data_IF_035742984202
#
_entry.id   IF_035742984202
#
_cell.length_a   1.000
_cell.length_b   1.000
_cell.length_c   1.000
_cell.angle_alpha   90.00
_cell.angle_beta   90.00
_cell.angle_gamma   90.00
#
_symmetry.space_group_name_H-M   'P 1'
#
loop_
_entity.id
_entity.type
_entity.pdbx_description
1 polymer ?
#
# COMPACT_ATOMS: atom_id res chain seq x y z
N UNK A 1 -17.69 21.59 90.31
CA UNK A 1 -17.81 21.76 88.87
C UNK A 1 -16.95 22.12 88.22
N UNK A 2 -16.89 21.02 86.84
CA UNK A 2 -17.27 19.97 85.95
C UNK A 2 -15.61 19.40 85.57
N UNK A 3 -16.64 18.11 85.18
CA UNK A 3 -15.79 16.82 85.02
C UNK A 3 -15.82 17.32 83.19
N UNK A 4 -14.58 16.62 82.87
CA UNK A 4 -15.23 15.97 80.96
C UNK A 4 -13.65 15.98 80.43
N UNK A 5 -13.44 15.18 79.66
CA UNK A 5 -12.65 14.28 79.64
C UNK A 5 -11.56 14.42 77.98
N UNK A 6 -10.68 13.89 78.51
CA UNK A 6 -9.61 13.73 77.31
C UNK A 6 -9.75 12.77 76.39
N UNK A 7 -10.00 13.07 75.15
CA UNK A 7 -10.65 12.61 73.13
C UNK A 7 -9.27 12.36 73.20
N UNK A 8 -8.86 11.38 72.77
CA UNK A 8 -7.72 10.35 71.79
C UNK A 8 -8.66 10.89 70.37
N UNK A 9 -8.03 11.87 69.54
CA UNK A 9 -8.07 11.13 68.21
C UNK A 9 -7.18 10.64 67.30
N UNK A 10 -7.20 9.60 67.12
CA UNK A 10 -6.76 8.59 65.90
C UNK A 10 -7.34 9.02 64.93
N UNK A 11 -7.17 9.38 64.00
CA UNK A 11 -7.70 8.65 62.26
C UNK A 11 -7.26 9.79 61.18
N UNK A 12 -6.02 9.09 60.31
CA UNK A 12 -6.32 9.23 58.83
C UNK A 12 -5.00 10.41 58.35
N UNK A 13 -3.67 9.28 58.18
CA UNK A 13 -2.97 9.94 56.94
C UNK A 13 -3.57 9.47 55.68
N UNK A 14 -3.70 10.35 54.79
CA UNK A 14 -4.03 10.16 53.96
C UNK A 14 -2.83 9.55 53.02
N UNK A 15 -3.12 8.40 52.52
CA UNK A 15 -1.98 7.91 51.44
C UNK A 15 -1.90 8.39 49.96
N UNK A 16 -0.98 9.77 49.60
CA UNK A 16 -1.30 10.28 48.54
C UNK A 16 -0.30 9.41 48.02
N UNK A 17 -1.16 8.25 47.47
CA UNK A 17 -0.79 7.67 46.22
C UNK A 17 -0.32 8.27 45.29
N UNK A 18 0.65 8.61 44.50
CA UNK A 18 1.25 9.28 43.69
C UNK A 18 0.19 9.08 42.61
N UNK A 19 -0.94 9.53 41.86
CA UNK A 19 -1.29 9.69 40.54
C UNK A 19 -0.62 9.67 39.49
N UNK A 20 -0.19 7.75 39.08
CA UNK A 20 0.51 7.75 37.85
C UNK A 20 -0.48 8.51 36.82
N UNK A 21 0.14 9.64 36.56
CA UNK A 21 -0.07 10.19 35.42
C UNK A 21 -0.03 8.87 34.17
N UNK A 22 -1.02 8.25 34.14
CA UNK A 22 -1.35 7.48 32.76
C UNK A 22 -1.21 8.62 31.47
N UNK A 23 0.04 9.31 30.72
CA UNK A 23 -0.04 9.71 29.65
C UNK A 23 -0.57 9.13 28.65
N UNK A 24 -2.18 9.59 28.68
CA UNK A 24 -2.55 9.21 27.27
C UNK A 24 -1.86 9.63 26.07
N UNK A 25 -1.43 8.91 25.88
CA UNK A 25 -0.98 8.61 24.77
C UNK A 25 -1.43 8.98 23.37
N UNK A 26 -1.84 10.26 22.84
CA UNK A 26 -2.30 10.74 21.99
C UNK A 26 -1.81 9.99 21.15
N UNK A 27 -2.96 9.03 21.09
CA UNK A 27 -2.85 8.62 19.27
C UNK A 27 -4.10 8.53 18.27
N UNK A 28 -3.25 9.63 17.30
CA UNK A 28 -3.98 9.90 16.40
C UNK A 28 -5.70 8.52 16.20
N UNK A 29 -6.04 9.68 16.40
CA UNK A 29 -7.91 9.68 16.11
C UNK A 29 -8.00 9.50 14.45
N UNK A 30 -6.87 9.42 13.84
CA UNK A 30 -6.83 9.39 12.15
C UNK A 30 -6.62 8.36 11.86
N UNK A 31 -7.51 8.01 10.53
CA UNK A 31 -6.57 6.64 9.80
C UNK A 31 -5.56 7.16 9.05
N UNK A 32 -4.57 6.17 9.07
CA UNK A 32 -3.58 6.78 7.83
C UNK A 32 -3.92 5.62 6.71
N UNK A 33 -4.03 6.04 5.61
CA UNK A 33 -4.84 5.40 4.29
C UNK A 33 -3.61 5.19 3.71
N UNK A 34 -3.71 3.43 3.56
CA UNK A 34 -2.74 2.71 2.64
C UNK A 34 -1.64 3.42 1.79
N UNK A 35 -3.07 3.20 0.61
CA UNK A 35 -2.19 3.95 -0.56
C UNK A 35 -3.31 4.91 -0.88
N UNK A 36 -2.96 5.86 -2.19
CA UNK A 36 -4.13 6.65 -2.97
C UNK A 36 -4.07 6.30 -3.99
N UNK A 37 -4.49 7.07 -5.25
CA UNK A 37 -4.17 7.12 -6.54
C UNK A 37 -4.22 8.03 -7.62
N UNK A 38 -3.26 8.34 -8.63
CA UNK A 38 -3.03 9.13 -9.39
C UNK A 38 -4.43 8.95 -9.52
N UNK A 39 -4.78 10.70 -9.57
CA UNK A 39 -6.21 10.83 -11.02
C UNK A 39 -5.88 11.43 -12.39
N UNK A 40 -6.82 10.16 -12.69
CA UNK A 40 -6.72 10.10 -14.76
C UNK A 40 -7.45 11.06 -15.35
N UNK A 41 -7.19 12.20 -15.73
CA UNK A 41 -8.40 13.42 -16.36
C UNK A 41 -8.61 12.39 -17.56
N UNK A 42 -8.06 11.72 -18.08
CA UNK A 42 -8.37 10.99 -19.34
C UNK A 42 -9.56 9.90 -19.36
N UNK A 43 -10.15 10.00 -18.02
CA UNK A 43 -11.26 8.81 -17.87
C UNK A 43 -12.56 10.14 -17.16
N UNK A 44 -12.05 11.22 -17.62
CA UNK A 44 -13.57 12.52 -17.32
C UNK A 44 -14.34 12.29 -19.11
N UNK A 45 -15.16 11.57 -19.13
CA UNK A 45 -16.19 11.50 -20.07
C UNK A 45 -17.27 11.68 -20.06
N UNK A 46 -17.99 12.71 -21.29
CA UNK A 46 -18.88 13.70 -21.43
C UNK A 46 -20.32 13.06 -20.85
N UNK A 47 -20.48 11.47 -20.72
CA UNK A 47 -21.71 10.45 -20.39
C UNK A 47 -22.00 9.76 -19.68
N UNK A 48 -22.09 9.62 -18.21
CA UNK A 48 -23.04 8.90 -16.88
C UNK A 48 -21.91 8.71 -16.02
N UNK A 49 -22.18 8.07 -14.92
CA UNK A 49 -21.42 8.32 -13.57
C UNK A 49 -20.19 7.59 -13.47
N UNK A 50 -19.03 8.62 -13.56
CA UNK A 50 -17.89 8.88 -13.82
C UNK A 50 -16.93 8.36 -12.49
N UNK A 51 -17.29 8.22 -11.33
CA UNK A 51 -16.72 7.49 -10.13
C UNK A 51 -16.88 6.12 -10.45
N UNK A 52 -17.50 5.52 -10.98
CA UNK A 52 -16.61 4.34 -11.21
C UNK A 52 -15.80 3.92 -11.97
N UNK A 53 -15.31 4.71 -12.87
CA UNK A 53 -14.14 4.96 -13.84
C UNK A 53 -12.67 5.10 -13.00
N UNK A 54 -13.31 6.25 -11.81
CA UNK A 54 -11.74 6.61 -11.00
C UNK A 54 -11.34 5.50 -9.97
N UNK A 55 -12.52 4.88 -9.43
CA UNK A 55 -12.53 3.51 -8.17
C UNK A 55 -12.29 2.59 -8.27
N UNK A 56 -11.65 1.81 -7.43
CA UNK A 56 -11.83 0.45 -7.74
C UNK A 56 -13.30 -0.42 -6.91
N UNK A 57 -13.90 -1.31 -7.71
CA UNK A 57 -15.04 -1.79 -7.28
C UNK A 57 -14.53 -2.87 -6.71
N UNK A 58 -14.93 -3.55 -5.72
CA UNK A 58 -14.82 -4.67 -4.84
C UNK A 58 -16.43 -5.33 -4.64
N UNK A 59 -15.71 -7.16 -4.49
CA UNK A 59 -16.80 -7.94 -4.07
C UNK A 59 -16.76 -7.97 -2.82
N UNK A 60 -17.68 -8.60 -2.00
CA UNK A 60 -17.61 -9.11 -0.74
C UNK A 60 -16.67 -9.41 0.05
N UNK A 61 -15.89 -10.34 -1.02
CA UNK A 61 -15.04 -11.42 -0.56
C UNK A 61 -13.54 -10.64 -0.52
N UNK A 62 -13.23 -9.77 -1.72
CA UNK A 62 -12.01 -8.68 -1.44
C UNK A 62 -12.62 -7.86 -0.50
N UNK A 63 -13.75 -7.05 0.11
CA UNK A 63 -13.88 -6.12 1.17
C UNK A 63 -13.40 -6.93 2.29
N UNK A 64 -13.97 -8.21 2.74
CA UNK A 64 -13.52 -8.95 3.80
C UNK A 64 -11.95 -9.49 3.64
N UNK A 65 -11.07 -9.71 2.69
CA UNK A 65 -9.84 -9.66 2.35
C UNK A 65 -8.97 -8.60 3.15
N UNK A 66 -9.74 -7.46 2.60
CA UNK A 66 -8.65 -5.50 3.42
C UNK A 66 -8.70 -5.72 4.21
N UNK A 67 -10.19 -5.99 4.86
CA UNK A 67 -10.55 -6.02 6.33
C UNK A 67 -9.60 -7.03 7.30
N UNK A 68 -9.37 -8.25 6.75
CA UNK A 68 -8.52 -9.23 7.69
C UNK A 68 -6.97 -8.95 7.33
N UNK A 69 -6.75 -7.83 6.40
CA UNK A 69 -5.62 -7.53 6.22
C UNK A 69 -5.21 -6.53 7.00
N UNK A 70 -6.23 -6.03 8.08
CA UNK A 70 -6.09 -4.56 8.63
C UNK A 70 -5.60 -3.55 7.59
N UNK A 71 -6.28 -3.46 6.91
CA UNK A 71 -6.02 -2.33 5.98
C UNK A 71 -6.76 -0.86 6.41
N UNK A 72 -6.51 0.30 6.20
CA UNK A 72 -6.94 1.43 6.12
C UNK A 72 -7.35 1.82 5.21
N UNK A 73 -8.74 2.13 4.46
CA UNK A 73 -8.69 2.43 3.21
C UNK A 73 -10.45 3.20 3.20
N UNK A 74 -10.59 4.01 2.42
CA UNK A 74 -11.99 4.57 2.12
C UNK A 74 -12.93 3.36 1.15
N UNK A 75 -14.46 3.50 2.06
CA UNK A 75 -15.22 2.47 1.05
C UNK A 75 -16.66 3.29 1.01
N UNK A 76 -16.63 3.64 -0.63
CA UNK A 76 -18.37 4.28 -0.80
C UNK A 76 -19.02 2.75 -0.98
N UNK A 77 -20.12 2.77 0.07
CA UNK A 77 -21.14 1.73 -0.55
C UNK A 77 -22.44 2.77 -1.29
N UNK A 78 -22.31 2.40 -2.48
CA UNK A 78 -23.44 2.59 -3.37
C UNK A 78 -24.26 1.93 -4.54
N UNK A 79 -25.16 2.11 -5.01
CA UNK A 79 -25.76 1.77 -5.65
C UNK A 79 -25.01 2.22 -7.23
N UNK A 80 -24.91 1.61 -8.01
CA UNK A 80 -24.26 1.83 -9.18
C UNK A 80 -25.56 2.27 -10.16
N UNK A 81 -26.31 1.55 -10.11
CA UNK A 81 -27.79 2.13 -10.91
C UNK A 81 -28.55 3.39 -10.36
N UNK A 82 -27.32 4.29 -9.34
CA UNK A 82 -28.61 5.04 -8.91
C UNK A 82 -28.49 6.73 -9.75
N UNK A 83 -29.60 6.86 -10.09
CA UNK A 83 -29.78 8.26 -11.03
C UNK A 83 -30.18 9.52 -10.33
N UNK A 84 -30.34 8.97 -9.15
CA UNK A 84 -30.67 10.52 -8.40
C UNK A 84 -29.76 11.63 -8.92
N UNK A 85 -30.83 12.68 -8.69
CA UNK A 85 -30.29 14.32 -8.17
C UNK A 85 -29.26 14.05 -7.20
N UNK A 86 -29.14 13.74 -6.53
CA UNK A 86 -28.62 13.68 -5.15
C UNK A 86 -27.42 13.18 -5.37
N UNK A 87 -27.27 11.86 -6.07
CA UNK A 87 -25.95 11.22 -6.30
C UNK A 87 -25.37 11.61 -7.33
N UNK A 88 -25.80 12.76 -8.17
CA UNK A 88 -24.90 13.55 -9.03
C UNK A 88 -24.11 14.37 -8.71
N UNK A 89 -24.58 15.26 -7.95
CA UNK A 89 -23.75 16.44 -7.11
C UNK A 89 -23.25 15.82 -5.97
N UNK A 90 -23.34 14.73 -5.23
CA UNK A 90 -22.27 13.96 -4.36
C UNK A 90 -21.21 13.30 -5.27
N UNK A 91 -21.13 12.96 -6.10
CA UNK A 91 -20.68 11.89 -7.38
C UNK A 91 -19.05 13.15 -7.75
N UNK A 92 -19.72 14.32 -8.12
CA UNK A 92 -18.98 15.56 -8.67
C UNK A 92 -18.06 16.30 -7.32
N UNK A 93 -18.37 15.89 -5.82
CA UNK A 93 -17.58 16.03 -4.92
C UNK A 93 -16.63 15.34 -4.51
N UNK A 94 -17.14 13.46 -4.58
CA UNK A 94 -16.26 12.60 -4.84
C UNK A 94 -15.03 12.95 -6.01
N UNK A 95 -15.23 12.85 -6.63
CA UNK A 95 -14.57 13.61 -8.43
C UNK A 95 -13.72 14.49 -8.14
N UNK A 96 -14.05 15.83 -7.60
CA UNK A 96 -13.28 16.99 -7.19
C UNK A 96 -12.76 16.26 -6.11
N UNK A 97 -12.66 15.61 -5.11
CA UNK A 97 -11.49 15.41 -3.95
C UNK A 97 -10.85 14.25 -4.43
N UNK A 98 -10.86 13.09 -5.49
CA UNK A 98 -9.90 12.33 -5.69
C UNK A 98 -9.35 13.17 -6.53
N UNK A 99 -9.38 13.81 -7.47
CA UNK A 99 -8.40 14.86 -8.17
C UNK A 99 -7.84 15.70 -7.12
N UNK A 100 -8.22 16.71 -6.47
CA UNK A 100 -7.75 17.53 -5.20
C UNK A 100 -6.51 16.27 -4.82
N UNK A 101 -6.83 15.58 -4.02
CA UNK A 101 -6.17 14.83 -3.35
C UNK A 101 -5.67 13.72 -2.96
N UNK A 102 -5.82 12.81 -4.60
CA UNK A 102 -5.38 11.84 -5.24
C UNK A 102 -6.08 10.67 -4.02
N UNK A 103 -7.39 10.45 -4.38
CA UNK A 103 -7.55 9.39 -3.04
C UNK A 103 -8.45 8.13 -3.73
N UNK A 104 -7.42 7.78 -3.28
CA UNK A 104 -8.38 6.06 -3.53
C UNK A 104 -9.69 5.73 -3.22
N UNK A 105 -10.71 5.49 -3.08
CA UNK A 105 -12.09 5.25 -2.87
C UNK A 105 -12.33 3.79 -3.66
N UNK A 106 -12.94 3.08 -3.09
CA UNK A 106 -13.13 1.36 -2.87
C UNK A 106 -14.97 1.75 -3.17
N UNK A 107 -15.60 1.25 -3.77
CA UNK A 107 -16.65 1.47 -4.37
C UNK A 107 -17.53 -0.05 -4.12
N UNK A 108 -18.48 -0.25 -3.62
CA UNK A 108 -19.41 -1.91 -3.42
C UNK A 108 -20.40 -1.44 -3.50
N UNK A 109 -21.42 -2.37 -4.16
CA UNK A 109 -22.74 -2.03 -4.49
C UNK A 109 -23.31 -3.04 -3.18
N UNK A 110 -24.41 -2.26 -2.63
CA UNK A 110 -25.38 -2.63 -0.95
C UNK A 110 -25.95 -4.17 -1.47
N UNK A 111 -25.92 -5.15 -2.77
CA UNK A 111 -26.22 -5.97 -2.76
C UNK A 111 -25.42 -7.03 -2.57
N UNK A 112 -24.13 -6.71 -2.54
CA UNK A 112 -23.11 -7.79 -2.00
C UNK A 112 -23.18 -8.17 -0.52
N UNK A 113 -24.24 -7.59 0.21
CA UNK A 113 -24.52 -7.87 1.59
C UNK A 113 -25.43 -8.79 1.89
N UNK A 114 -26.05 -8.67 0.91
CA UNK A 114 -27.53 -9.74 0.83
C UNK A 114 -27.33 -10.95 1.52
N UNK A 115 -28.37 -11.57 1.57
CA UNK A 115 -28.12 -13.23 2.56
C UNK A 115 -27.90 -13.24 3.74
N UNK A 116 -27.99 -12.08 4.74
CA UNK A 116 -27.84 -12.46 6.10
C UNK A 116 -25.80 -12.22 6.23
N UNK A 117 -25.15 -11.74 5.39
CA UNK A 117 -23.66 -11.82 5.42
C UNK A 117 -23.00 -10.46 6.45
N UNK A 118 -21.92 -10.85 7.13
CA UNK A 118 -21.61 -9.99 8.38
C UNK A 118 -21.34 -8.63 7.64
N UNK A 119 -21.71 -7.40 9.07
CA UNK A 119 -21.19 -6.48 7.58
C UNK A 119 -20.13 -5.46 8.51
N UNK A 120 -19.53 -6.12 9.21
CA UNK A 120 -18.12 -5.72 9.67
C UNK A 120 -18.51 -4.23 10.61
N UNK A 121 -19.82 -4.13 10.91
CA UNK A 121 -19.92 -2.50 11.44
C UNK A 121 -20.49 -1.62 10.15
N UNK A 122 -20.70 -2.03 9.21
CA UNK A 122 -20.67 -1.15 8.03
C UNK A 122 -22.52 -1.18 8.06
N UNK A 123 -23.02 0.61 8.31
CA UNK A 123 -24.15 0.72 7.93
C UNK A 123 -24.69 0.77 6.34
N UNK A 124 -25.72 0.56 5.81
CA UNK A 124 -25.69 0.31 4.40
C UNK A 124 -27.21 0.54 4.50
N UNK A 125 -27.66 0.93 3.15
CA UNK A 125 -29.08 1.39 3.14
C UNK A 125 -28.69 0.93 1.01
N UNK A 126 -29.76 0.80 0.73
CA UNK A 126 -29.86 0.38 -0.98
C UNK A 126 -30.32 2.04 -1.06
N UNK A 127 -30.94 2.71 -0.11
CA UNK A 127 -31.24 4.27 -0.84
C UNK A 127 -30.65 5.75 -0.31
N UNK A 128 -29.39 5.19 0.02
CA UNK A 128 -28.41 6.30 0.84
C UNK A 128 -26.92 5.74 0.21
N UNK A 129 -26.18 7.08 -0.12
CA UNK A 129 -24.81 6.48 0.10
C UNK A 129 -23.83 6.78 1.22
N UNK A 130 -22.87 5.73 1.22
CA UNK A 130 -22.41 5.58 2.77
C UNK A 130 -20.59 5.49 2.29
N UNK A 131 -19.97 6.52 2.65
CA UNK A 131 -18.59 6.61 2.91
C UNK A 131 -18.31 6.53 4.27
N UNK A 132 -17.59 5.14 4.24
CA UNK A 132 -16.92 4.61 5.35
C UNK A 132 -15.24 4.87 4.99
N UNK A 133 -14.86 4.79 6.92
CA UNK A 133 -13.39 5.59 6.85
C UNK A 133 -12.77 3.71 7.57
N UNK A 134 -12.41 3.08 6.89
CA UNK A 134 -11.10 2.41 7.84
C UNK A 134 -10.30 2.90 8.12
N UNK A 135 -10.14 2.06 9.53
CA UNK A 135 -8.79 1.95 10.01
C UNK A 135 -8.17 0.89 10.56
N UNK A 136 -7.21 0.24 10.40
CA UNK A 136 -6.99 -1.35 10.40
C UNK A 136 -8.10 -2.28 10.54
N UNK A 137 -8.82 -2.41 9.18
CA UNK A 137 -9.49 -3.74 9.07
C UNK A 137 -10.88 -3.15 9.91
N UNK A 138 -11.18 -1.88 10.79
CA UNK A 138 -12.28 -1.66 11.45
C UNK A 138 -12.98 -0.20 10.99
N UNK A 139 -14.29 -0.30 11.04
CA UNK A 139 -14.96 1.21 10.90
C UNK A 139 -14.25 2.23 12.27
N UNK A 140 -13.87 3.14 11.71
CA UNK A 140 -13.42 4.47 12.54
C UNK A 140 -14.37 5.81 12.31
N UNK A 141 -15.02 5.38 10.85
CA UNK A 141 -16.01 6.87 10.97
C UNK A 141 -16.91 6.56 9.41
N UNK A 142 -17.96 6.78 9.36
CA UNK A 142 -19.12 6.72 8.56
C UNK A 142 -19.88 7.72 8.59
N UNK A 143 -19.85 8.60 7.11
CA UNK A 143 -21.39 9.48 6.62
C UNK A 143 -21.94 8.91 5.65
N UNK A 144 -23.23 8.88 5.64
CA UNK A 144 -24.19 8.64 4.88
C UNK A 144 -24.69 10.07 4.05
N UNK A 145 -25.00 10.05 3.23
CA UNK A 145 -25.98 11.12 2.74
C UNK A 145 -26.99 11.10 2.54
N UNK A 146 -28.13 11.98 3.14
CA UNK A 146 -29.63 12.20 3.25
C UNK A 146 -30.14 13.57 2.22
N UNK A 147 -30.00 13.15 0.73
CA UNK A 147 -30.86 13.69 -0.29
C UNK A 147 -29.76 15.28 -0.99
N UNK A 148 -30.50 15.83 -1.40
CA UNK A 148 -29.80 17.11 -2.52
C UNK A 148 -29.23 18.25 -1.19
N UNK A 149 -30.01 18.09 -0.04
CA UNK A 149 -29.59 19.30 1.02
C UNK A 149 -28.43 19.13 1.89
N UNK A 150 -28.31 17.74 2.19
CA UNK A 150 -27.20 17.24 2.77
C UNK A 150 -25.95 18.19 2.51
N UNK A 151 -25.13 19.06 3.59
CA UNK A 151 -24.76 19.77 3.80
C UNK A 151 -23.06 18.69 3.02
N UNK A 152 -23.05 17.80 3.13
CA UNK A 152 -21.75 16.40 2.90
C UNK A 152 -21.72 16.53 1.24
N UNK A 153 -22.79 17.10 0.44
CA UNK A 153 -22.53 17.25 -0.59
C UNK A 153 -21.86 18.56 -1.42
N UNK A 154 -21.62 19.31 -0.18
CA UNK A 154 -20.64 19.95 -0.94
C UNK A 154 -18.82 19.70 -0.29
N UNK A 155 -18.34 20.69 -1.08
CA UNK A 155 -17.00 19.76 -1.46
C UNK A 155 -16.45 20.79 -0.07
N UNK A 156 -16.44 21.64 0.57
CA UNK A 156 -15.94 21.89 1.72
C UNK A 156 -15.86 21.42 2.93
N UNK A 157 -17.64 20.79 3.05
CA UNK A 157 -17.60 20.14 4.18
C UNK A 157 -17.05 18.85 4.12
N UNK A 158 -17.34 18.15 2.50
CA UNK A 158 -16.47 17.12 3.02
C UNK A 158 -15.10 17.10 3.00
N UNK A 159 -14.26 17.64 2.53
CA UNK A 159 -13.18 17.65 2.82
C UNK A 159 -12.49 17.56 4.21
N UNK A 160 -13.22 19.10 4.82
CA UNK A 160 -13.02 19.55 6.28
C UNK A 160 -13.24 17.80 7.11
N UNK A 161 -14.44 17.33 6.56
CA UNK A 161 -14.94 15.95 7.31
C UNK A 161 -13.82 14.61 7.04
N UNK A 162 -13.48 14.68 6.37
CA UNK A 162 -12.43 13.65 5.79
C UNK A 162 -11.39 13.95 6.38
N UNK A 163 -10.66 15.15 5.96
CA UNK A 163 -9.58 15.61 6.88
C UNK A 163 -9.31 15.43 8.61
N UNK A 164 -11.03 15.46 8.66
CA UNK A 164 -11.12 15.20 10.34
C UNK A 164 -10.73 13.74 10.44
N UNK A 165 -10.58 12.59 9.94
CA UNK A 165 -11.16 11.34 10.28
C UNK A 165 -9.93 10.69 9.31
N UNK A 166 -9.03 10.82 8.49
CA UNK A 166 -8.25 10.48 7.34
C UNK A 166 -7.26 11.69 7.04
N UNK A 167 -5.42 10.69 6.55
CA UNK A 167 -4.58 11.13 5.84
C UNK A 167 -4.58 10.59 4.80
N UNK A 168 -4.41 10.72 3.68
CA UNK A 168 -4.27 10.23 2.54
C UNK A 168 -2.74 9.71 2.40
N UNK A 169 -2.62 8.76 1.44
CA UNK A 169 -0.76 7.97 1.47
C UNK A 169 -0.11 9.30 0.29
N UNK A 170 1.19 9.22 0.32
CA UNK A 170 1.91 9.68 -0.47
C UNK A 170 1.95 8.55 -1.58
N UNK A 171 1.71 7.41 -1.54
CA UNK A 171 2.24 6.57 -2.57
C UNK A 171 1.19 5.81 -3.75
N UNK A 172 0.69 6.51 -4.41
CA UNK A 172 -0.35 6.88 -5.10
C UNK A 172 -0.15 5.38 -6.17
N UNK A 173 -1.24 4.69 -6.62
CA UNK A 173 -1.52 3.21 -7.57
C UNK A 173 -1.79 4.14 -9.24
N UNK A 174 -0.92 4.16 -9.88
CA UNK A 174 -0.90 4.25 -11.22
C UNK A 174 -1.45 3.18 -12.04
N UNK A 175 -2.06 3.72 -13.42
CA UNK A 175 -2.25 2.71 -14.48
C UNK A 175 -0.64 2.78 -15.10
N UNK A 176 -0.86 1.35 -16.03
CA UNK A 176 0.34 1.37 -17.05
C UNK A 176 0.92 3.15 -18.09
N UNK A 177 -0.45 3.44 -18.67
CA UNK A 177 -0.35 4.56 -19.29
C UNK A 177 0.17 5.64 -18.02
N UNK A 178 -0.40 5.58 -17.04
CA UNK A 178 0.25 7.05 -16.28
C UNK A 178 1.64 6.55 -15.94
N UNK A 179 2.09 5.64 -16.05
CA UNK A 179 3.59 5.54 -15.84
C UNK A 179 4.33 5.61 -16.96
N UNK A 180 3.88 5.65 -18.26
CA UNK A 180 3.92 5.74 -19.39
C UNK A 180 4.68 7.43 -19.71
N UNK A 181 3.28 8.19 -18.82
CA UNK A 181 3.44 9.36 -18.83
C UNK A 181 4.71 9.99 -18.16
N UNK A 182 4.39 8.88 -16.88
CA UNK A 182 5.34 9.48 -15.87
C UNK A 182 7.33 9.94 -16.49
N UNK A 183 7.80 8.98 -17.41
CA UNK A 183 8.79 9.20 -18.26
C UNK A 183 8.65 10.30 -19.62
N UNK A 184 7.40 10.72 -20.05
CA UNK A 184 7.40 11.84 -20.97
C UNK A 184 7.21 13.56 -20.34
N UNK A 185 6.95 13.69 -19.01
CA UNK A 185 6.09 15.18 -18.21
C UNK A 185 7.87 15.53 -17.84
N UNK A 186 7.69 17.04 -18.53
CA UNK A 186 8.82 17.88 -18.37
C UNK A 186 8.59 17.95 -16.58
N UNK A 187 9.51 18.07 -16.30
CA UNK A 187 9.85 18.96 -14.92
C UNK A 187 10.17 18.25 -13.21
N UNK A 188 9.11 16.87 -13.64
CA UNK A 188 9.32 15.90 -12.27
C UNK A 188 10.57 15.55 -12.01
N UNK A 189 11.35 15.61 -10.99
CA UNK A 189 12.71 14.99 -10.45
C UNK A 189 12.68 13.19 -10.74
N UNK A 190 13.18 12.48 -10.30
CA UNK A 190 13.53 11.25 -10.58
C UNK A 190 12.27 10.69 -9.97
N UNK A 191 11.75 9.44 -10.21
CA UNK A 191 10.55 8.96 -9.61
C UNK A 191 10.39 7.43 -9.44
N UNK A 192 9.96 7.09 -7.83
CA UNK A 192 10.32 5.40 -7.34
C UNK A 192 8.76 4.79 -7.69
N UNK A 193 9.32 3.75 -8.53
CA UNK A 193 7.62 3.08 -8.47
C UNK A 193 7.83 1.44 -8.27
N UNK A 194 7.06 1.42 -6.73
CA UNK A 194 6.49 -0.18 -6.79
C UNK A 194 6.04 -1.07 -7.32
N UNK A 195 6.71 -1.95 -7.92
CA UNK A 195 5.81 -3.09 -9.50
C UNK A 195 5.38 -4.45 -8.03
N UNK A 196 4.41 -4.01 -7.91
CA UNK A 196 3.41 -5.08 -6.95
C UNK A 196 2.10 -6.11 -8.48
N UNK A 197 2.01 -7.19 -7.51
CA UNK A 197 0.81 -7.94 -7.60
C UNK A 197 -0.15 -7.98 -7.35
N UNK A 198 -1.62 -8.14 -7.31
CA UNK A 198 -2.27 -8.87 -6.67
C UNK A 198 -1.89 -10.11 -6.09
N UNK A 199 -1.85 -11.23 -7.10
CA UNK A 199 -2.12 -12.36 -6.95
C UNK A 199 -0.73 -13.00 -6.33
N UNK A 200 0.37 -11.52 -6.08
CA UNK A 200 1.42 -12.33 -5.59
C UNK A 200 1.68 -12.32 -4.22
N UNK A 201 1.78 -14.18 -3.34
CA UNK A 201 1.94 -14.25 -2.22
C UNK A 201 2.73 -13.20 -1.13
N UNK A 202 3.83 -12.51 -2.08
CA UNK A 202 5.54 -12.30 -1.75
C UNK A 202 4.51 -10.74 -1.68
N UNK A 203 4.10 -9.86 -3.07
CA UNK A 203 3.56 -8.58 -2.97
C UNK A 203 2.79 -8.44 -1.78
N UNK A 204 1.40 -9.16 -1.55
CA UNK A 204 0.65 -9.21 -0.27
C UNK A 204 1.40 -9.33 0.87
N UNK A 205 2.49 -9.70 1.25
CA UNK A 205 3.10 -10.22 2.57
C UNK A 205 4.08 -8.56 2.89
N UNK A 206 4.68 -8.18 1.44
CA UNK A 206 5.09 -7.08 2.07
C UNK A 206 4.39 -5.90 2.24
N UNK A 207 3.45 -5.84 1.38
CA UNK A 207 2.25 -5.01 1.30
C UNK A 207 2.19 -4.86 3.33
N UNK A 208 1.60 -5.81 3.71
CA UNK A 208 0.74 -6.24 4.73
C UNK A 208 2.20 -6.10 6.35
N UNK A 209 3.00 -6.82 6.04
CA UNK A 209 4.04 -6.61 6.92
C UNK A 209 5.22 -5.29 6.73
N UNK A 210 5.11 -4.64 5.93
CA UNK A 210 6.07 -3.38 5.89
C UNK A 210 5.02 -1.98 5.04
N UNK A 211 4.77 -2.30 3.99
CA UNK A 211 4.12 -1.19 3.30
C UNK A 211 3.20 0.05 4.49
N UNK A 212 2.72 -1.01 4.61
CA UNK A 212 0.89 -0.24 5.37
C UNK A 212 1.39 0.06 6.65
N UNK A 213 2.50 -0.24 7.10
CA UNK A 213 3.01 0.56 8.14
C UNK A 213 4.04 2.06 8.19
N UNK A 214 4.62 1.62 6.76
CA UNK A 214 5.75 2.49 6.49
C UNK A 214 5.16 4.18 5.76
N UNK A 215 3.70 3.87 5.08
CA UNK A 215 3.28 5.01 4.32
C UNK A 215 2.04 5.43 5.54
N UNK A 216 2.30 5.11 6.63
CA UNK A 216 1.79 6.06 7.98
C UNK A 216 2.04 7.51 8.00
N UNK A 217 3.48 7.68 7.93
CA UNK A 217 4.78 8.68 7.67
C UNK A 217 4.64 9.63 6.73
N UNK A 218 4.49 11.02 6.67
CA UNK A 218 4.87 11.64 5.48
C UNK A 218 5.38 11.56 5.28
N UNK A 219 5.61 11.39 3.52
CA UNK A 219 6.52 10.99 2.19
C UNK A 219 6.55 11.94 1.20
N UNK A 220 8.02 11.79 0.29
CA UNK A 220 7.57 12.11 -1.25
C UNK A 220 6.97 11.21 -1.89
N UNK A 221 6.36 11.62 -2.61
CA UNK A 221 5.38 11.06 -3.74
C UNK A 221 6.35 9.96 -4.66
N UNK A 222 5.33 8.63 -4.33
CA UNK A 222 5.97 7.23 -4.64
C UNK A 222 4.76 6.90 -5.54
N UNK A 223 4.93 5.88 -6.16
CA UNK A 223 3.67 5.25 -7.41
C UNK A 223 4.00 3.45 -6.93
N UNK A 224 2.82 3.01 -7.26
CA UNK A 224 2.45 2.07 -6.81
C UNK A 224 1.76 1.23 -8.26
N UNK A 225 2.49 0.07 -9.05
CA UNK A 225 2.17 -0.42 -10.48
C UNK A 225 1.50 -2.15 -9.99
N UNK A 226 -0.01 -2.11 -9.79
CA UNK A 226 -0.54 -3.52 -10.48
C UNK A 226 -0.15 -3.75 -11.59
N UNK A 227 0.99 -5.42 -11.22
CA UNK A 227 1.29 -6.02 -12.76
C UNK A 227 0.82 -6.61 -13.34
N UNK A 228 -0.57 -7.15 -11.97
CA UNK A 228 -1.53 -8.00 -12.65
C UNK A 228 -3.01 -7.12 -13.64
N UNK A 229 -2.53 -6.38 -14.44
CA UNK A 229 -3.60 -5.89 -15.84
C UNK A 229 -3.50 -6.18 -16.76
N UNK A 230 -4.55 -5.98 -17.63
CA UNK A 230 -4.74 -6.46 -19.16
C UNK A 230 -3.41 -5.67 -19.83
N UNK A 231 -2.84 -5.91 -20.88
CA UNK A 231 -1.46 -5.37 -21.18
C UNK A 231 -0.30 -4.92 -20.51
N UNK A 232 0.22 -5.17 -19.48
CA UNK A 232 0.88 -5.34 -18.88
C UNK A 232 1.33 -7.78 -18.49
N UNK A 233 0.62 -8.12 -17.72
CA UNK A 233 0.90 -9.56 -17.45
C UNK A 233 -0.26 -9.87 -18.61
N UNK A 234 -1.25 -10.09 -18.94
CA UNK A 234 -2.05 -10.36 -19.47
C UNK A 234 -2.17 -9.78 -20.97
N UNK A 235 -2.75 -10.76 -21.62
CA UNK A 235 -3.02 -10.43 -22.79
C UNK A 235 -4.42 -9.81 -23.31
N UNK A 236 -5.57 -10.07 -22.45
CA UNK A 236 -6.77 -9.93 -22.56
C UNK A 236 -7.57 -10.29 -21.20
N UNK A 237 -9.14 -9.65 -21.31
CA UNK A 237 -10.07 -10.15 -20.31
C UNK A 237 -9.82 -11.51 -19.81
N UNK A 238 -10.08 -11.93 -20.79
CA UNK A 238 -10.32 -13.54 -20.88
C UNK A 238 -8.83 -14.22 -20.19
N UNK A 239 -8.14 -14.02 -20.53
CA UNK A 239 -6.18 -14.20 -20.37
C UNK A 239 -6.60 -14.20 -18.62
N UNK A 240 -6.72 -12.90 -18.48
CA UNK A 240 -6.74 -12.37 -16.90
C UNK A 240 -7.32 -13.33 -16.23
N UNK A 241 -8.79 -13.25 -16.71
CA UNK A 241 -9.88 -14.36 -15.95
C UNK A 241 -9.37 -15.89 -15.47
N UNK A 242 -8.55 -16.11 -16.80
CA UNK A 242 -8.09 -17.63 -16.89
C UNK A 242 -6.76 -17.97 -16.07
N UNK A 243 -5.86 -16.58 -15.85
CA UNK A 243 -4.76 -16.45 -15.47
C UNK A 243 -3.85 -16.90 -16.17
N UNK A 244 -4.32 -16.78 -17.61
CA UNK A 244 -3.07 -17.14 -18.66
C UNK A 244 -1.96 -16.18 -18.88
N UNK A 245 -0.89 -16.40 -18.26
CA UNK A 245 0.35 -15.11 -18.25
C UNK A 245 0.91 -15.23 -20.23
N UNK A 246 0.76 -13.93 -20.92
CA UNK A 246 0.85 -13.94 -21.95
C UNK A 246 2.56 -13.13 -21.94
N UNK A 247 3.03 -13.37 -23.30
CA UNK A 247 4.49 -12.98 -23.73
C UNK A 247 4.50 -11.44 -23.71
N UNK A 248 3.37 -10.67 -23.65
CA UNK A 248 3.28 -9.48 -23.09
C UNK A 248 4.17 -9.64 -21.65
N UNK A 249 3.92 -10.41 -20.95
CA UNK A 249 4.94 -10.05 -19.25
C UNK A 249 6.15 -9.86 -19.71
N UNK A 250 7.10 -10.98 -19.74
CA UNK A 250 8.45 -10.90 -20.10
C UNK A 250 9.18 -9.27 -21.04
N UNK A 251 7.77 -9.08 -22.05
CA UNK A 251 8.35 -7.90 -22.55
C UNK A 251 8.23 -6.34 -21.88
N UNK A 252 7.33 -6.45 -21.06
CA UNK A 252 7.09 -5.66 -19.91
C UNK A 252 8.09 -5.34 -18.89
N UNK A 253 8.89 -6.45 -18.39
CA UNK A 253 9.70 -7.02 -17.65
C UNK A 253 10.75 -6.94 -17.94
N UNK A 254 11.22 -6.67 -19.38
CA UNK A 254 12.33 -6.23 -20.21
C UNK A 254 12.79 -4.75 -20.47
N UNK A 255 11.62 -4.65 -20.85
CA UNK A 255 11.17 -2.77 -21.04
C UNK A 255 11.48 -1.57 -20.31
N UNK A 256 10.39 -2.16 -18.93
CA UNK A 256 10.87 -1.40 -17.80
C UNK A 256 11.98 -1.35 -16.81
N UNK A 257 12.69 -2.88 -17.48
CA UNK A 257 13.80 -3.38 -16.60
C UNK A 257 13.98 -3.87 -15.18
N UNK A 258 12.77 -4.99 -14.87
CA UNK A 258 12.59 -5.73 -13.90
C UNK A 258 14.01 -6.40 -14.49
N UNK A 259 14.16 -7.15 -15.46
CA UNK A 259 15.00 -8.23 -15.70
C UNK A 259 16.43 -7.65 -16.24
N UNK A 260 17.41 -8.41 -16.24
CA UNK A 260 18.40 -7.64 -16.37
C UNK A 260 18.87 -7.66 -18.32
N UNK A 261 18.00 -7.89 -18.91
CA UNK A 261 18.21 -7.80 -20.25
C UNK A 261 18.70 -6.77 -20.88
N UNK A 262 18.53 -5.68 -20.34
CA UNK A 262 19.05 -4.15 -21.01
C UNK A 262 19.35 -3.48 -19.79
N UNK A 263 19.62 -3.69 -18.25
CA UNK A 263 20.35 -3.68 -17.64
C UNK A 263 21.01 -4.41 -16.58
N UNK A 264 22.32 -4.97 -16.58
CA UNK A 264 22.40 -6.29 -16.34
C UNK A 264 23.26 -5.54 -14.62
N UNK A 265 23.56 -4.39 -14.47
CA UNK A 265 23.72 -3.66 -13.00
C UNK A 265 22.99 -3.62 -12.19
N UNK A 266 21.93 -3.34 -12.59
CA UNK A 266 20.53 -3.28 -11.18
C UNK A 266 19.22 -4.10 -11.86
N UNK A 267 19.05 -4.54 -13.20
CA UNK A 267 18.14 -5.46 -13.66
C UNK A 267 18.23 -6.75 -13.18
N UNK A 268 17.48 -7.66 -12.44
CA UNK A 268 17.60 -8.79 -11.82
C UNK A 268 16.94 -9.86 -12.41
N UNK A 269 17.88 -11.21 -12.92
CA UNK A 269 17.60 -12.43 -13.69
C UNK A 269 15.89 -12.03 -14.85
N UNK A 270 15.55 -12.90 -14.71
CA UNK A 270 14.42 -12.88 -15.54
C UNK A 270 12.93 -11.58 -15.12
N UNK A 271 13.43 -10.77 -14.23
CA UNK A 271 12.41 -9.71 -13.44
C UNK A 271 11.86 -10.52 -12.65
N UNK A 272 11.43 -9.85 -11.60
CA UNK A 272 10.84 -10.07 -10.57
C UNK A 272 10.13 -9.42 -9.68
N UNK A 273 8.98 -9.74 -8.94
CA UNK A 273 7.92 -8.35 -8.32
C UNK A 273 7.77 -9.56 -7.08
N UNK A 274 7.93 -8.57 -5.87
CA UNK A 274 7.81 -7.41 -5.49
C UNK A 274 9.25 -6.52 -6.15
N UNK A 275 9.06 -5.62 -6.44
CA UNK A 275 10.43 -4.69 -6.43
C UNK A 275 9.85 -3.34 -6.31
N UNK A 276 10.99 -2.64 -6.07
CA UNK A 276 11.27 -0.91 -6.02
C UNK A 276 12.22 -0.39 -7.30
N UNK A 277 11.86 0.43 -7.97
CA UNK A 277 12.99 0.79 -8.83
C UNK A 277 12.42 2.42 -9.14
N UNK A 278 13.46 3.58 -8.92
CA UNK A 278 14.16 4.55 -8.85
C UNK A 278 14.36 4.71 -10.44
N UNK A 279 13.20 5.62 -11.49
CA UNK A 279 14.33 6.27 -12.46
C UNK A 279 14.54 7.08 -12.75
N UNK A 280 15.30 7.88 -13.49
CA UNK A 280 15.43 9.36 -14.05
C UNK A 280 14.81 9.70 -15.37
N UNK A 281 14.54 10.78 -15.41
CA UNK A 281 13.63 10.96 -16.74
C UNK A 281 14.84 10.88 -17.94
N UNK A 282 13.66 10.30 -19.08
CA UNK A 282 14.82 9.86 -20.32
C UNK A 282 13.54 10.62 -21.60
N UNK A 283 13.92 11.07 -22.47
CA UNK A 283 13.17 10.95 -23.55
C UNK A 283 12.33 9.92 -24.33
N UNK A 284 11.10 10.63 -25.06
CA UNK A 284 9.86 9.68 -25.34
C UNK A 284 11.19 8.09 -26.63
N UNK A 285 12.19 8.28 -27.08
CA UNK A 285 12.51 7.45 -27.69
C UNK A 285 13.84 6.42 -26.39
N UNK A 286 13.72 7.14 -25.12
CA UNK A 286 14.85 6.20 -24.34
C UNK A 286 13.99 4.82 -24.12
N UNK A 287 14.75 4.05 -24.05
CA UNK A 287 14.46 2.45 -23.36
C UNK A 287 14.18 2.84 -21.96
N UNK A 288 13.10 2.74 -21.09
CA UNK A 288 12.90 2.85 -19.59
C UNK A 288 13.87 2.18 -18.82
N UNK A 289 14.76 0.95 -19.48
CA UNK A 289 15.19 -0.06 -18.41
C UNK A 289 16.77 0.69 -18.55
N UNK A 290 17.11 1.22 -19.48
CA UNK A 290 18.69 2.16 -19.01
C UNK A 290 17.91 3.49 -18.53
N UNK A 291 16.91 4.06 -17.91
CA UNK A 291 16.53 4.97 -17.09
C UNK A 291 16.62 4.88 -16.32
N UNK A 292 16.53 3.49 -15.31
CA UNK A 292 16.76 2.99 -14.33
C UNK A 292 18.24 3.61 -13.31
N UNK A 293 18.02 4.46 -12.16
CA UNK A 293 19.19 5.06 -11.70
C UNK A 293 19.23 3.95 -10.59
N UNK A 294 18.37 3.43 -9.83
CA UNK A 294 18.29 2.57 -8.37
C UNK A 294 17.26 1.79 -7.92
N UNK A 295 17.33 0.49 -7.56
CA UNK A 295 16.48 -0.59 -8.23
C UNK A 295 16.69 -1.65 -6.48
N UNK A 296 15.98 -2.04 -5.67
CA UNK A 296 15.53 -3.04 -5.13
C UNK A 296 14.71 -3.88 -4.88
N UNK A 297 15.03 -5.34 -5.00
CA UNK A 297 14.23 -6.43 -4.99
C UNK A 297 14.32 -7.29 -4.12
N UNK A 298 12.98 -7.72 -3.44
CA UNK A 298 12.71 -8.20 -1.97
C UNK A 298 12.10 -10.18 -2.74
N UNK A 299 11.99 -10.75 -1.61
CA UNK A 299 11.54 -12.04 -2.02
C UNK A 299 12.34 -12.92 -3.00
N UNK A 300 13.01 -12.09 -3.61
CA UNK A 300 14.00 -13.33 -4.71
C UNK A 300 15.18 -14.22 -4.54
N UNK A 301 15.40 -14.90 -3.39
CA UNK A 301 16.41 -15.11 -2.56
C UNK A 301 15.89 -16.75 -3.09
N UNK A 302 16.99 -17.65 -3.22
CA UNK A 302 17.32 -19.42 -3.80
C UNK A 302 17.88 -19.95 -2.62
N UNK A 303 17.19 -20.57 -2.12
CA UNK A 303 18.37 -21.68 -1.08
C UNK A 303 18.44 -22.89 -1.24
N UNK A 304 20.05 -23.24 -1.11
CA UNK A 304 20.76 -24.41 -1.65
C UNK A 304 20.85 -25.28 -0.35
N UNK A 305 20.33 -26.44 -0.11
CA UNK A 305 20.85 -27.18 0.65
C UNK A 305 21.80 -28.20 0.80
N UNK A 306 23.37 -28.37 1.09
CA UNK A 306 24.15 -29.46 0.86
C UNK A 306 24.96 -29.88 1.87
N UNK A 307 24.84 -30.66 2.39
CA UNK A 307 25.40 -31.58 3.50
C UNK A 307 24.81 -30.91 4.89
N UNK A 308 23.96 -30.66 5.23
CA UNK A 308 23.17 -30.38 6.54
C UNK A 308 23.05 -28.74 6.52
N UNK A 309 23.64 -28.39 5.61
CA UNK A 309 23.84 -26.41 5.61
C UNK A 309 22.99 -26.47 4.27
N UNK A 310 22.31 -25.32 4.90
CA UNK A 310 21.33 -24.55 4.04
C UNK A 310 22.36 -22.66 3.94
N UNK A 311 22.18 -22.57 2.27
CA UNK A 311 22.78 -20.97 2.08
C UNK A 311 21.73 -20.59 1.39
N UNK A 312 21.77 -19.02 0.78
CA UNK A 312 21.22 -18.40 0.17
C UNK A 312 22.40 -18.09 -1.52
N UNK A 313 22.48 -19.02 -2.18
CA UNK A 313 23.09 -19.33 -3.20
C UNK A 313 22.58 -18.51 -4.23
N UNK A 314 21.62 -17.78 -4.19
CA UNK A 314 20.72 -16.33 -5.12
C UNK A 314 20.85 -15.31 -4.22
N UNK A 315 20.65 -14.14 -4.63
CA UNK A 315 20.14 -13.21 -4.35
C UNK A 315 20.49 -11.46 -4.86
N UNK A 316 19.36 -10.81 -5.18
CA UNK A 316 19.97 -9.60 -5.11
C UNK A 316 20.70 -8.21 -4.50
N UNK A 317 20.59 -9.25 -3.22
CA UNK A 317 22.08 -8.27 -2.18
C UNK A 317 22.97 -9.12 -2.18
N UNK A 318 23.53 -8.95 -3.43
CA UNK A 318 25.16 -9.09 -3.94
C UNK A 318 26.13 -7.93 -3.41
N UNK A 319 27.53 -8.23 -3.25
CA UNK A 319 28.55 -7.22 -3.50
C UNK A 319 27.97 -6.40 -4.60
N UNK A 320 28.28 -7.13 -5.59
CA UNK A 320 28.15 -6.29 -7.50
C UNK A 320 27.02 -5.44 -7.43
N UNK A 321 25.82 -5.67 -6.83
CA UNK A 321 24.25 -5.02 -6.28
C UNK A 321 24.61 -3.75 -5.62
N UNK A 322 24.77 -4.08 -4.36
CA UNK A 322 25.11 -3.09 -3.27
C UNK A 322 25.79 -2.38 -3.55
N UNK A 323 26.89 -2.23 -4.43
CA UNK A 323 28.00 -1.22 -4.90
C UNK A 323 27.02 -0.45 -6.22
N UNK A 324 26.58 -1.39 -7.28
CA UNK A 324 25.94 -0.47 -8.35
C UNK A 324 24.37 0.25 -7.90
N UNK A 325 24.43 0.18 -6.89
CA UNK A 325 22.76 0.85 -6.15
C UNK A 325 23.47 2.28 -4.84
N UNK A 326 22.90 3.19 -5.71
CA UNK A 326 23.44 4.24 -4.95
C UNK A 326 23.04 4.47 -3.43
N UNK A 327 21.74 3.84 -2.97
CA UNK A 327 21.18 3.74 -1.92
C UNK A 327 21.63 2.95 -0.99
N UNK A 328 22.18 1.70 -1.44
CA UNK A 328 22.39 0.33 -0.71
C UNK A 328 23.83 0.47 -0.31
N UNK A 329 24.88 1.19 -1.57
CA UNK A 329 25.65 1.92 -1.23
C UNK A 329 26.07 2.79 0.35
N UNK A 330 25.58 3.65 0.08
CA UNK A 330 25.57 4.89 1.06
C UNK A 330 25.22 3.92 2.41
N UNK A 331 23.90 3.26 2.81
CA UNK A 331 23.89 2.78 3.31
C UNK A 331 24.87 1.73 4.04
N UNK A 332 25.55 0.80 3.26
CA UNK A 332 27.01 -0.19 3.60
C UNK A 332 27.96 0.80 3.73
N UNK A 333 27.99 1.68 3.98
CA UNK A 333 29.63 2.84 3.78
C UNK A 333 29.40 3.40 5.76
N UNK A 334 27.35 3.24 6.14
CA UNK A 334 27.15 3.62 7.25
C UNK A 334 27.61 2.60 8.28
N UNK A 335 28.09 1.32 7.51
CA UNK A 335 28.54 0.27 8.89
C UNK A 335 27.09 -0.58 8.66
N UNK A 336 26.29 -0.86 7.76
CA UNK A 336 25.46 -1.92 7.67
C UNK A 336 26.01 -2.71 6.62
N UNK A 337 26.42 -4.22 7.04
CA UNK A 337 26.44 -4.99 5.89
C UNK A 337 25.54 -5.60 5.56
N UNK A 338 25.10 -6.11 4.73
CA UNK A 338 23.97 -6.78 3.69
C UNK A 338 24.25 -7.43 2.80
N UNK A 339 25.31 -8.32 2.43
CA UNK A 339 25.41 -9.10 1.69
C UNK A 339 24.95 -9.99 1.76
N UNK A 340 23.49 -10.46 1.41
CA UNK A 340 22.74 -11.99 1.67
C UNK A 340 23.31 -13.27 1.20
N UNK A 341 23.48 -12.85 -0.59
CA UNK A 341 24.06 -13.86 -1.33
C UNK A 341 25.29 -14.52 -0.51
N UNK A 342 25.26 -15.92 0.01
CA UNK A 342 26.22 -16.95 0.57
C UNK A 342 26.19 -16.95 2.29
N UNK A 343 25.07 -16.08 2.69
CA UNK A 343 24.82 -16.54 4.01
C UNK A 343 24.45 -18.03 4.31
N UNK A 344 24.90 -18.68 5.59
CA UNK A 344 24.12 -19.74 6.01
C UNK A 344 22.74 -19.79 6.68
N UNK A 345 21.19 -20.19 6.24
CA UNK A 345 20.28 -19.98 6.69
C UNK A 345 20.34 -21.06 7.73
N UNK A 346 19.58 -20.79 9.06
CA UNK A 346 19.28 -22.05 9.82
C UNK A 346 17.77 -22.76 9.48
N UNK A 347 18.04 -23.90 9.79
CA UNK A 347 16.94 -25.26 9.77
C UNK A 347 15.89 -24.36 9.54
N UNK A 348 15.45 -23.88 11.34
CA UNK A 348 14.91 -23.19 11.50
C UNK A 348 13.92 -22.35 10.61
N UNK A 349 14.54 -21.58 9.74
CA UNK A 349 14.23 -20.38 8.70
C UNK A 349 13.73 -21.38 7.90
N UNK A 350 13.66 -22.23 7.47
CA UNK A 350 13.54 -22.92 6.07
C UNK A 350 12.41 -23.00 6.02
N UNK A 351 11.43 -23.45 4.50
CA UNK A 351 10.27 -24.49 4.57
C UNK A 351 10.63 -25.40 3.40
N UNK A 352 10.23 -26.45 3.32
CA UNK A 352 10.20 -27.26 2.73
C UNK A 352 9.44 -28.12 1.64
N UNK A 353 9.14 -27.81 0.53
CA UNK A 353 7.91 -28.35 -0.06
C UNK A 353 7.76 -29.48 -0.85
N UNK A 354 6.50 -30.08 -1.16
CA UNK A 354 6.15 -30.68 -2.26
C UNK A 354 7.47 -31.09 -3.25
N UNK A 355 7.88 -32.14 -3.90
CA UNK A 355 9.02 -31.66 -4.24
C UNK A 355 10.84 -31.58 -4.13
N UNK A 356 10.53 -31.48 -2.87
CA UNK A 356 12.24 -31.11 -2.32
C UNK A 356 12.63 -29.68 -2.71
N UNK A 357 11.97 -28.91 -3.05
CA UNK A 357 12.01 -27.05 -3.12
C UNK A 357 11.64 -26.76 -1.89
N UNK A 358 12.92 -26.20 -1.57
CA UNK A 358 13.56 -25.72 -0.37
C UNK A 358 13.13 -23.54 -0.51
N UNK A 359 12.33 -23.20 0.52
CA UNK A 359 12.53 -21.69 0.35
C UNK A 359 13.15 -21.55 1.90
N UNK A 360 13.20 -19.77 1.74
CA UNK A 360 13.11 -19.07 3.02
C UNK A 360 12.10 -18.69 3.33
N UNK A 361 11.64 -19.17 4.57
CA UNK A 361 10.35 -18.31 5.30
C UNK A 361 10.16 -16.77 5.66
N UNK A 362 9.20 -16.42 4.96
CA UNK A 362 9.23 -14.66 4.49
C UNK A 362 9.11 -13.98 5.74
N UNK A 363 8.86 -14.62 6.61
CA UNK A 363 9.04 -13.82 8.13
C UNK A 363 10.59 -13.45 8.71
N UNK A 364 11.36 -14.61 8.19
CA UNK A 364 12.45 -15.00 8.44
C UNK A 364 13.59 -13.76 7.39
N UNK A 365 13.26 -13.86 5.85
CA UNK A 365 13.53 -13.50 5.00
C UNK A 365 13.35 -11.75 5.28
N UNK A 366 12.34 -11.43 5.32
CA UNK A 366 11.50 -10.25 5.39
C UNK A 366 12.55 -9.41 6.98
N UNK A 367 12.72 -10.17 8.13
CA UNK A 367 13.78 -9.52 9.14
C UNK A 367 15.01 -9.32 8.50
N UNK A 368 15.86 -9.60 7.61
CA UNK A 368 16.76 -9.88 7.33
C UNK A 368 16.99 -8.18 6.05
N UNK A 369 15.86 -8.11 5.13
CA UNK A 369 15.57 -7.73 3.95
C UNK A 369 14.58 -5.87 4.48
N UNK A 370 14.06 -6.25 5.76
CA UNK A 370 13.73 -4.98 5.76
C UNK A 370 14.35 -3.33 6.20
N UNK A 371 15.43 -3.85 6.63
CA UNK A 371 16.13 -2.53 7.25
C UNK A 371 17.05 -1.71 6.09
N UNK A 372 16.90 -3.05 4.85
CA UNK A 372 17.50 -2.74 3.36
C UNK A 372 16.40 -1.93 2.64
N UNK A 373 14.99 -2.49 2.43
CA UNK A 373 13.80 -1.84 1.80
C UNK A 373 13.30 -0.64 2.90
N UNK A 374 13.59 -0.04 3.85
CA UNK A 374 13.31 0.63 4.88
C UNK A 374 14.48 2.03 4.17
N UNK A 375 15.53 1.60 4.47
CA UNK A 375 16.75 2.29 4.00
C UNK A 375 17.01 3.38 2.27
N UNK A 376 16.35 2.07 2.00
CA UNK A 376 16.36 2.56 0.56
C UNK A 376 14.93 3.58 0.06
N UNK A 377 13.83 2.95 0.55
CA UNK A 377 13.16 4.00 0.54
C UNK A 377 13.12 5.09 1.46
N UNK A 378 14.04 5.09 2.67
CA UNK A 378 13.89 6.30 3.62
C UNK A 378 15.02 7.36 2.72
N UNK A 379 15.97 6.77 1.88
CA UNK A 379 17.16 7.72 1.03
C UNK A 379 15.88 8.65 -0.03
N UNK A 380 15.28 7.95 -0.77
CA UNK A 380 14.46 8.73 -1.67
C UNK A 380 13.18 9.46 -1.37
N UNK A 381 12.31 8.80 -0.09
CA UNK A 381 11.03 9.12 -0.16
C UNK A 381 11.25 9.97 1.25
N UNK A 382 11.76 10.11 2.39
CA UNK A 382 11.90 10.99 3.37
C UNK A 382 11.85 12.17 3.29
N UNK A 383 11.30 12.58 4.14
CA UNK A 383 11.04 14.13 3.82
C UNK A 383 11.76 14.88 4.95
N UNK A 384 12.70 15.87 4.54
CA UNK A 384 14.02 16.66 5.28
C UNK A 384 13.32 17.28 6.26
#
# INVERSE_FOLDING_TARGET
>A
MKKTPLFYALLLLPFLAPLASCSADNNSTLAHLNFGMLYDATLDTQNSSQFADHSISLTYGELVSKINNKESFLLLVYDKGNTCTCWYRYEATLLRAMKAKNLLIYGIDPQEFEGGKETYGIKYSSSEENLVVFQEGSVLAQKSTNGTDDPFVEYDNFIAWLEGKAKTSDMLRISKKQLDDLFEESGTPSFLVYFGRESCGDCSYIDKNFLYTYNKEERNTSYYLDCDEVGIRFESEEAKKEGKVGAIWQTFKDDYGLSEKYNEELGYGQGYVPSFILYNKGKKEDRKASLIRDMIVTFNDEVKGENGKYTLSNSFYSEERIQNSEALSSLKEKGMDFVLKGIEIPESEIETYPGGYIAWKKEAALQKEKPLLQGFLDFYLKKE
#
